data_IF_858740422265
#
_entry.id   IF_858740422265
#
_cell.length_a   1.000
_cell.length_b   1.000
_cell.length_c   1.000
_cell.angle_alpha   90.00
_cell.angle_beta   90.00
_cell.angle_gamma   90.00
#
_symmetry.space_group_name_H-M   'P 1'
#
loop_
_entity.id
_entity.type
_entity.pdbx_description
1 polymer ?
#
# COMPACT_ATOMS: atom_id res chain seq x y z
N UNK A 1 -21.93 -9.71 -15.61
CA UNK A 1 -22.16 -9.64 -14.64
C UNK A 1 -22.71 -8.44 -14.86
N UNK A 2 -24.07 -7.68 -14.28
CA UNK A 2 -24.20 -6.84 -14.03
C UNK A 2 -23.28 -5.05 -13.50
N UNK A 3 -22.37 -4.67 -14.32
CA UNK A 3 -22.04 -3.67 -13.86
C UNK A 3 -20.14 -4.08 -14.39
N UNK A 4 -19.51 -3.22 -14.78
CA UNK A 4 -18.02 -2.91 -15.45
C UNK A 4 -17.57 -1.96 -14.62
N UNK A 5 -16.77 -2.46 -13.87
CA UNK A 5 -15.49 -1.24 -13.02
C UNK A 5 -14.34 -0.46 -13.57
N UNK A 6 -14.81 0.49 -14.48
CA UNK A 6 -14.52 1.41 -15.69
C UNK A 6 -12.77 2.16 -15.05
N UNK A 7 -12.91 2.90 -13.98
CA UNK A 7 -11.69 3.53 -12.95
C UNK A 7 -12.34 3.53 -11.35
N UNK A 8 -11.51 3.61 -10.47
CA UNK A 8 -11.60 4.05 -9.24
C UNK A 8 -10.53 5.25 -8.73
N UNK A 9 -10.97 6.28 -8.02
CA UNK A 9 -10.34 7.39 -7.56
C UNK A 9 -10.22 7.25 -6.29
N UNK A 10 -9.23 7.47 -5.69
CA UNK A 10 -9.05 7.57 -4.19
C UNK A 10 -8.54 8.86 -3.52
N UNK A 11 -9.23 9.64 -3.37
CA UNK A 11 -9.36 11.56 -3.16
C UNK A 11 -8.38 11.34 -2.09
N UNK A 12 -8.70 10.51 -1.15
CA UNK A 12 -8.02 10.60 0.36
C UNK A 12 -8.51 9.33 1.19
N UNK A 13 -7.42 8.33 1.74
CA UNK A 13 -7.42 7.91 2.45
C UNK A 13 -6.68 8.24 3.50
N UNK A 14 -7.49 7.90 4.97
CA UNK A 14 -6.47 8.32 6.49
C UNK A 14 -7.08 7.70 7.47
N UNK A 15 -6.15 6.73 7.76
CA UNK A 15 -6.64 5.77 9.14
C UNK A 15 -5.28 5.96 10.15
N UNK A 16 -6.06 6.79 11.71
CA UNK A 16 -5.54 7.06 12.51
C UNK A 16 -5.27 6.18 13.79
N UNK A 17 -4.70 5.37 14.69
CA UNK A 17 -4.70 4.87 15.32
C UNK A 17 -3.15 5.51 16.35
N UNK A 18 -3.41 5.32 17.67
CA UNK A 18 -2.51 5.32 19.03
C UNK A 18 -1.38 5.86 18.24
N UNK A 19 -1.29 7.05 18.10
CA UNK A 19 -0.20 7.85 17.62
C UNK A 19 0.46 7.59 16.04
N UNK A 20 -0.46 6.68 15.43
CA UNK A 20 -0.32 6.24 13.79
C UNK A 20 -1.04 7.33 13.28
N UNK A 21 -0.27 7.39 11.50
CA UNK A 21 -1.26 7.78 10.93
C UNK A 21 -1.10 7.33 9.47
N UNK A 22 -1.99 6.50 8.75
CA UNK A 22 -1.87 5.85 7.27
C UNK A 22 -2.80 6.86 6.38
N UNK A 23 -1.78 7.79 5.59
CA UNK A 23 -2.61 8.21 4.74
C UNK A 23 -2.29 7.74 3.24
N UNK A 24 -2.93 8.48 2.20
CA UNK A 24 -3.08 7.92 0.64
C UNK A 24 -3.84 8.56 0.00
N UNK A 25 -3.20 8.56 -1.40
CA UNK A 25 -4.47 8.77 -2.55
C UNK A 25 -4.32 8.19 -3.83
N UNK A 26 -4.75 7.62 -4.77
CA UNK A 26 -4.69 7.09 -5.73
C UNK A 26 -5.61 7.20 -6.93
N UNK A 27 -5.24 6.73 -8.10
CA UNK A 27 -6.22 6.70 -9.20
C UNK A 27 -5.94 5.40 -9.71
N UNK A 28 -7.35 4.61 -10.45
CA UNK A 28 -7.15 3.54 -11.48
C UNK A 28 -7.98 3.26 -12.30
N UNK A 29 -7.57 3.25 -13.59
CA UNK A 29 -8.44 2.89 -15.02
C UNK A 29 -8.65 1.50 -15.05
N UNK A 30 -9.48 0.31 -15.67
CA UNK A 30 -9.35 -0.63 -15.90
C UNK A 30 -10.22 -1.42 -16.72
N UNK A 31 -9.62 -2.40 -17.81
CA UNK A 31 -9.66 -2.75 -18.70
C UNK A 31 -10.14 -3.56 -18.88
N UNK A 32 -11.51 -3.86 -18.93
CA UNK A 32 -12.79 -4.83 -19.16
C UNK A 32 -12.45 -5.97 -20.11
N UNK A 33 -11.91 -5.68 -21.38
CA UNK A 33 -11.73 -6.67 -21.95
C UNK A 33 -10.08 -7.72 -21.78
N UNK A 34 -9.29 -7.52 -20.59
CA UNK A 34 -8.06 -8.06 -20.00
C UNK A 34 -8.91 -8.54 -18.41
N UNK A 35 -9.31 -10.09 -18.36
CA UNK A 35 -9.67 -10.15 -17.81
C UNK A 35 -8.80 -11.80 -17.06
N UNK A 36 -7.61 -11.22 -17.41
CA UNK A 36 -6.80 -12.68 -17.35
C UNK A 36 -5.33 -12.50 -16.76
N UNK A 37 -4.94 -11.12 -16.77
CA UNK A 37 -3.62 -10.42 -16.43
C UNK A 37 -3.74 -10.62 -14.82
N UNK A 38 -4.80 -10.47 -14.23
CA UNK A 38 -5.47 -10.34 -13.12
C UNK A 38 -6.20 -11.12 -12.37
N UNK A 39 -6.17 -12.34 -13.07
CA UNK A 39 -7.40 -13.32 -12.01
C UNK A 39 -8.49 -13.51 -12.29
N UNK A 40 -9.34 -12.62 -13.17
CA UNK A 40 -10.77 -12.56 -13.06
C UNK A 40 -11.08 -11.36 -13.02
N UNK A 41 -9.92 -9.74 -12.53
CA UNK A 41 -10.30 -8.37 -11.97
C UNK A 41 -10.10 -8.23 -13.48
N UNK A 42 -10.69 -7.19 -14.10
CA UNK A 42 -10.39 -6.28 -14.88
C UNK A 42 -8.89 -5.57 -15.07
N UNK A 43 -8.05 -5.88 -16.05
CA UNK A 43 -6.83 -5.26 -15.51
C UNK A 43 -6.85 -3.60 -15.17
N UNK A 44 -5.79 -3.40 -13.84
CA UNK A 44 -5.87 -1.81 -13.73
C UNK A 44 -4.46 -1.54 -14.24
N UNK A 45 -4.32 -0.01 -14.29
CA UNK A 45 -3.64 1.21 -14.43
C UNK A 45 -4.04 1.99 -14.11
N UNK A 46 -2.84 2.13 -13.13
CA UNK A 46 -2.63 3.89 -12.65
C UNK A 46 -1.39 3.32 -10.85
N UNK A 47 -2.03 4.02 -10.10
CA UNK A 47 -1.10 4.67 -8.66
C UNK A 47 -1.47 4.76 -8.02
N UNK A 48 -1.21 4.39 -7.00
CA UNK A 48 -1.34 4.72 -5.67
C UNK A 48 -0.12 4.98 -4.46
N UNK A 49 -0.35 6.28 -3.87
CA UNK A 49 0.76 7.01 -3.21
C UNK A 49 0.54 6.69 -1.65
N UNK A 50 1.44 6.22 -0.48
CA UNK A 50 0.84 5.77 0.93
C UNK A 50 1.95 6.41 1.60
N UNK A 51 1.64 6.97 2.72
CA UNK A 51 2.35 7.44 3.74
C UNK A 51 1.86 7.57 4.87
N UNK A 52 2.77 6.43 5.55
CA UNK A 52 2.80 5.54 7.08
C UNK A 52 3.51 6.57 8.38
N UNK A 53 2.98 7.68 9.22
CA UNK A 53 3.54 8.31 10.15
C UNK A 53 3.30 7.63 11.69
N UNK A 54 4.53 7.12 12.25
CA UNK A 54 4.36 6.59 13.38
C UNK A 54 3.86 5.02 13.28
N UNK A 55 4.58 4.53 12.64
CA UNK A 55 4.13 3.17 12.46
C UNK A 55 4.68 1.95 12.96
N UNK A 56 5.65 2.84 12.92
CA UNK A 56 7.54 1.95 14.04
C UNK A 56 6.85 2.24 15.55
N UNK A 57 6.84 3.25 16.32
CA UNK A 57 6.55 3.55 17.27
C UNK A 57 5.04 2.72 17.97
N UNK A 58 4.22 3.33 17.04
CA UNK A 58 2.73 2.10 16.99
C UNK A 58 3.05 0.75 17.59
N UNK A 59 4.02 -0.01 16.85
CA UNK A 59 4.22 -1.35 16.37
C UNK A 59 5.05 -1.57 18.08
N UNK A 60 6.47 -0.79 18.36
CA UNK A 60 6.53 -0.87 19.24
C UNK A 60 5.71 -1.11 20.76
N UNK A 61 4.57 0.17 20.73
CA UNK A 61 3.91 -0.26 22.10
C UNK A 61 2.99 -1.16 21.91
N UNK A 62 2.49 -1.88 20.54
CA UNK A 62 1.86 -3.10 20.85
C UNK A 62 2.61 -4.45 21.45
N UNK A 63 3.93 -4.55 21.10
CA UNK A 63 4.57 -5.29 21.78
C UNK A 63 5.00 -4.98 23.40
N UNK A 64 5.08 -4.07 23.23
CA UNK A 64 5.49 -3.84 24.89
C UNK A 64 4.15 -4.31 25.65
N UNK A 65 2.92 -3.98 25.28
CA UNK A 65 1.61 -4.46 26.25
C UNK A 65 1.37 -5.71 25.89
N UNK A 66 2.11 -7.01 25.21
CA UNK A 66 2.03 -7.96 24.49
C UNK A 66 0.92 -8.17 23.85
N UNK A 67 0.35 -7.61 23.11
CA UNK A 67 -0.45 -7.59 21.86
C UNK A 67 0.25 -8.29 20.68
N UNK A 68 1.44 -8.23 20.33
CA UNK A 68 2.02 -8.62 18.87
C UNK A 68 3.90 -8.97 19.81
N UNK A 69 3.37 -10.59 19.30
CA UNK A 69 5.22 -11.00 19.50
C UNK A 69 6.47 -10.42 18.71
N UNK A 70 7.59 -10.17 19.38
CA UNK A 70 8.29 -9.23 18.51
C UNK A 70 9.03 -10.03 17.34
N UNK A 71 8.88 -11.71 17.21
CA UNK A 71 9.76 -11.74 15.70
C UNK A 71 8.39 -11.58 14.81
N UNK A 72 6.95 -11.54 15.24
CA UNK A 72 6.08 -10.98 14.48
C UNK A 72 6.23 -9.27 13.94
N UNK A 73 6.05 -8.11 15.21
CA UNK A 73 7.00 -7.14 14.73
C UNK A 73 8.54 -7.23 13.64
N UNK A 74 9.38 -7.35 14.09
CA UNK A 74 10.29 -7.84 13.40
C UNK A 74 9.83 -7.86 11.67
N UNK A 75 9.07 -8.90 11.70
CA UNK A 75 8.82 -9.37 10.36
C UNK A 75 8.00 -8.56 9.36
N UNK A 76 6.61 -7.80 10.07
CA UNK A 76 6.35 -6.35 10.11
C UNK A 76 7.23 -5.21 9.77
N UNK A 77 7.78 -5.03 10.17
CA UNK A 77 9.51 -4.15 9.99
C UNK A 77 10.42 -4.35 8.34
N UNK A 78 10.34 -5.53 8.53
CA UNK A 78 11.07 -5.83 7.27
C UNK A 78 10.07 -6.09 6.07
N UNK A 79 8.68 -6.37 6.12
CA UNK A 79 7.40 -6.15 5.16
C UNK A 79 7.34 -4.73 4.48
N UNK A 80 7.61 -3.53 5.56
CA UNK A 80 7.13 -2.48 5.64
C UNK A 80 8.57 -1.94 4.69
N UNK A 81 9.34 -2.27 5.25
CA UNK A 81 10.98 -1.98 3.89
C UNK A 81 11.20 -2.29 2.87
N UNK A 82 10.19 -3.54 2.72
CA UNK A 82 10.57 -4.33 1.26
C UNK A 82 9.25 -3.23 0.09
N UNK A 83 8.60 -2.62 0.61
CA UNK A 83 7.34 -2.06 -0.15
C UNK A 83 7.37 -0.52 0.05
N UNK A 84 8.14 -0.27 0.92
CA UNK A 84 8.06 1.62 1.43
C UNK A 84 9.54 1.95 1.73
N UNK A 85 9.67 3.16 1.68
CA UNK A 85 10.74 4.34 1.47
C UNK A 85 10.70 5.12 2.45
N UNK A 86 12.29 5.96 3.73
CA UNK A 86 11.91 6.30 4.48
C UNK A 86 11.68 7.87 3.72
N UNK A 87 10.37 8.59 4.54
CA UNK A 87 9.78 9.85 3.87
C UNK A 87 10.57 11.32 4.60
N UNK A 88 10.48 12.18 4.77
CA UNK A 88 11.28 13.06 4.91
C UNK A 88 10.93 13.67 7.03
N UNK A 89 10.13 12.92 7.66
CA UNK A 89 9.98 12.83 9.11
C UNK A 89 10.54 11.45 9.32
N UNK A 90 11.02 12.09 11.23
CA UNK A 90 10.91 10.85 11.98
C UNK A 90 10.06 9.89 11.88
N UNK A 91 10.06 8.31 12.13
CA UNK A 91 9.18 7.27 11.58
C UNK A 91 8.47 7.55 10.70
N UNK A 92 8.52 8.45 9.60
CA UNK A 92 7.65 8.35 8.21
C UNK A 92 8.15 7.69 7.01
N UNK A 93 7.16 6.56 6.86
CA UNK A 93 7.59 5.94 5.33
C UNK A 93 6.31 6.16 4.35
N UNK A 94 6.61 6.13 3.07
CA UNK A 94 6.04 7.02 1.88
C UNK A 94 6.03 4.93 1.28
N UNK A 95 5.24 5.24 0.53
CA UNK A 95 5.15 3.80 -0.57
C UNK A 95 4.24 4.70 -1.87
N UNK A 96 5.32 4.64 -2.92
CA UNK A 96 3.71 4.66 -4.29
C UNK A 96 4.19 3.32 -4.90
N UNK A 97 2.70 2.78 -5.51
CA UNK A 97 2.42 1.54 -5.84
C UNK A 97 2.46 1.48 -7.19
N UNK A 98 2.41 1.47 -8.49
CA UNK A 98 2.07 1.59 -9.59
C UNK A 98 2.03 0.56 -10.14
N UNK A 99 0.84 0.37 -11.12
CA UNK A 99 0.61 -0.71 -11.90
C UNK A 99 0.35 -0.47 -13.57
N UNK A 100 1.18 -0.69 -14.17
CA UNK A 100 1.32 -0.80 -15.20
C UNK A 100 0.37 -1.65 -16.29
N UNK A 101 0.08 -0.78 -17.87
CA UNK A 101 -1.22 -1.59 -18.57
C UNK A 101 -0.88 -3.03 -19.22
N UNK A 102 0.72 -3.45 -18.83
CA UNK A 102 1.26 -4.32 -19.87
C UNK A 102 1.07 -5.77 -18.53
N UNK A 103 0.90 -5.25 -16.79
CA UNK A 103 0.77 -6.36 -16.19
C UNK A 103 1.93 -6.03 -15.02
N UNK A 104 3.28 -5.46 -15.31
CA UNK A 104 3.70 -5.36 -14.38
C UNK A 104 3.34 -4.21 -13.23
N UNK A 105 3.96 -4.72 -12.10
CA UNK A 105 3.89 -3.96 -10.88
C UNK A 105 5.25 -3.44 -10.15
N UNK A 106 4.78 -2.04 -9.71
CA UNK A 106 6.08 -1.12 -8.99
C UNK A 106 5.79 -0.94 -7.69
N UNK A 107 6.57 -1.46 -6.81
CA UNK A 107 6.77 -0.40 -5.32
C UNK A 107 8.29 0.60 -5.42
N UNK A 108 7.96 1.37 -5.41
CA UNK A 108 9.13 2.95 -5.36
C UNK A 108 9.40 2.28 -6.19
N UNK A 109 9.43 2.64 -7.86
CA UNK A 109 10.10 2.30 -9.04
C UNK A 109 10.49 0.81 -8.95
N UNK A 110 10.84 0.09 -8.02
CA UNK A 110 10.86 -1.57 -8.17
C UNK A 110 9.86 -2.96 -8.26
N UNK A 111 10.44 -3.32 -9.25
CA UNK A 111 9.40 -4.14 -10.16
C UNK A 111 9.52 -5.17 -8.89
N UNK A 112 7.95 -5.65 -8.49
CA UNK A 112 7.70 -6.48 -7.77
C UNK A 112 6.65 -7.78 -8.23
N UNK A 113 6.45 -7.41 -9.67
CA UNK A 113 5.70 -8.34 -10.21
C UNK A 113 5.99 -8.19 -11.96
#
# INVERSE_FOLDING_TARGET
MPGELNSLDLNSLTVSAAGAELTGDGSFTFDNSDMTTFEGMPAPTGSVNLMLVGGNALLDKLVAMGFVPEEQAAGARMMMGLFAVPGDGEDTLTSTIEVKGDGQVLANGQRIR
#
